data_IF_262285310194
#
_entry.id   IF_262285310194
#
_cell.length_a   1.000
_cell.length_b   1.000
_cell.length_c   1.000
_cell.angle_alpha   90.00
_cell.angle_beta   90.00
_cell.angle_gamma   90.00
#
_symmetry.space_group_name_H-M   'P 1'
#
loop_
_entity.id
_entity.type
_entity.pdbx_description
1 polymer ?
#
# COMPACT_ATOMS: atom_id res chain seq x y z
N UNK A 1 12.60 11.94 31.43
CA UNK A 1 11.82 10.62 31.95
C UNK A 1 10.60 9.95 30.78
N UNK A 2 10.64 8.68 30.47
CA UNK A 2 10.45 7.88 29.62
C UNK A 2 9.42 7.39 30.47
N UNK A 3 8.37 6.92 29.89
CA UNK A 3 7.20 5.95 30.82
C UNK A 3 6.43 5.37 29.20
N UNK A 4 6.55 3.91 29.51
CA UNK A 4 5.55 3.04 28.10
C UNK A 4 4.47 2.98 28.69
N UNK A 5 3.13 2.79 27.82
CA UNK A 5 2.18 2.62 28.36
C UNK A 5 1.50 1.53 27.52
N UNK A 6 0.92 0.43 27.95
CA UNK A 6 0.30 -0.56 26.88
C UNK A 6 -1.10 -0.57 27.73
N UNK A 7 -1.50 0.27 26.41
CA UNK A 7 -3.79 0.50 26.51
C UNK A 7 -4.66 -0.24 25.71
N UNK A 8 -5.64 0.04 25.97
CA UNK A 8 -6.75 -0.84 25.30
C UNK A 8 -7.78 0.45 24.84
N UNK A 9 -8.81 1.10 25.55
CA UNK A 9 -9.72 1.96 24.28
C UNK A 9 -9.94 2.76 25.14
N UNK A 10 -8.74 3.56 26.21
CA UNK A 10 -8.90 4.89 26.96
C UNK A 10 -8.89 5.57 26.26
N UNK A 11 -9.92 6.92 26.19
CA UNK A 11 -9.78 8.02 25.00
C UNK A 11 -8.65 8.83 24.86
N UNK A 12 -7.87 9.32 26.43
CA UNK A 12 -7.04 9.62 26.35
C UNK A 12 -5.94 9.20 25.46
N UNK A 13 -5.53 7.82 25.62
CA UNK A 13 -4.30 7.24 24.92
C UNK A 13 -4.79 7.09 23.55
N UNK A 14 -5.70 6.89 22.90
CA UNK A 14 -6.31 6.87 21.44
C UNK A 14 -6.19 8.31 20.68
N UNK A 15 -6.24 9.11 21.76
CA UNK A 15 -6.33 10.58 21.17
C UNK A 15 -4.90 10.82 21.25
N UNK A 16 -3.55 10.31 21.92
CA UNK A 16 -2.23 10.94 22.00
C UNK A 16 -2.06 10.17 20.61
N UNK A 17 -2.23 9.02 20.64
CA UNK A 17 -1.69 7.89 19.59
C UNK A 17 -1.94 8.40 18.54
N UNK A 18 -3.43 8.88 18.02
CA UNK A 18 -3.66 9.72 16.61
C UNK A 18 -3.19 10.99 16.47
N UNK A 19 -2.42 12.15 17.57
CA UNK A 19 -2.13 12.90 17.92
C UNK A 19 -0.89 13.25 16.91
N UNK A 20 0.06 11.60 17.31
CA UNK A 20 1.56 11.91 17.51
C UNK A 20 1.59 11.99 15.95
N UNK A 21 1.15 11.71 15.11
CA UNK A 21 1.30 11.97 13.55
C UNK A 21 1.55 13.72 13.33
N UNK A 22 0.29 13.99 13.59
CA UNK A 22 -0.18 15.51 13.21
C UNK A 22 1.66 16.09 13.91
N UNK A 23 1.98 15.69 14.93
CA UNK A 23 3.56 16.30 15.89
C UNK A 23 4.76 16.27 14.60
N UNK A 24 4.52 14.67 14.44
CA UNK A 24 5.89 14.83 13.45
C UNK A 24 5.61 14.73 12.12
N UNK A 25 4.83 15.28 11.45
CA UNK A 25 4.76 14.91 9.80
C UNK A 25 4.21 16.66 9.30
N UNK A 26 4.67 17.16 8.60
CA UNK A 26 4.08 18.24 7.50
C UNK A 26 2.63 17.86 7.21
N UNK A 27 1.88 18.86 6.65
CA UNK A 27 0.33 18.74 5.89
C UNK A 27 0.64 17.55 4.48
N UNK A 28 2.31 18.06 4.36
CA UNK A 28 2.43 17.51 2.65
C UNK A 28 2.58 16.29 2.69
N UNK A 29 3.41 16.00 4.03
CA UNK A 29 3.80 14.81 4.18
C UNK A 29 2.63 13.50 4.83
N UNK A 30 2.02 13.91 5.73
CA UNK A 30 0.92 13.12 6.32
C UNK A 30 0.50 12.19 5.25
N UNK A 31 0.23 10.78 5.72
CA UNK A 31 -0.33 9.95 4.97
C UNK A 31 -1.31 9.03 6.34
N UNK A 32 -1.67 9.97 6.98
CA UNK A 32 -2.90 9.42 7.98
C UNK A 32 -4.12 9.22 8.11
N UNK A 33 -4.79 8.35 7.59
CA UNK A 33 -6.53 8.13 8.14
C UNK A 33 -7.08 8.43 9.44
N UNK A 34 -7.17 9.44 10.15
CA UNK A 34 -7.54 9.65 11.59
C UNK A 34 -8.53 8.73 12.15
N UNK A 35 -9.50 8.57 10.79
CA UNK A 35 -10.80 7.97 11.15
C UNK A 35 -10.92 6.66 11.27
N UNK A 36 -10.20 6.01 9.97
CA UNK A 36 -9.92 4.64 9.81
C UNK A 36 -9.08 3.90 11.00
N UNK A 37 -7.62 4.85 11.32
CA UNK A 37 -7.21 4.30 12.13
C UNK A 37 -7.99 4.06 14.05
N UNK A 38 -8.80 4.91 13.72
CA UNK A 38 -9.63 5.33 15.52
C UNK A 38 -10.71 4.03 15.19
N UNK A 39 -11.20 3.69 14.15
CA UNK A 39 -12.26 2.53 13.92
C UNK A 39 -11.26 1.28 14.41
N UNK A 40 -9.80 1.24 13.64
CA UNK A 40 -9.26 0.02 14.22
C UNK A 40 -8.77 0.19 15.62
N UNK A 41 -8.48 0.67 16.19
CA UNK A 41 -7.89 1.49 17.52
C UNK A 41 -9.57 0.39 18.57
N UNK A 42 -10.39 0.99 18.10
CA UNK A 42 -11.81 0.73 18.96
C UNK A 42 -12.06 -0.99 18.43
N UNK A 43 -11.23 -1.65 17.79
CA UNK A 43 -12.34 -3.03 16.58
C UNK A 43 -13.39 -2.60 16.22
N UNK A 44 -13.68 -1.17 16.08
CA UNK A 44 -15.05 -1.34 14.88
C UNK A 44 -14.82 -1.70 13.33
N UNK A 45 -13.35 -1.42 12.75
CA UNK A 45 -13.22 -1.64 11.41
C UNK A 45 -13.60 -3.08 10.77
N UNK A 46 -14.08 -2.77 9.66
CA UNK A 46 -14.50 -4.37 8.89
C UNK A 46 -13.20 -5.85 9.05
N UNK A 47 -12.37 -5.05 9.55
CA UNK A 47 -11.04 -5.98 9.34
C UNK A 47 -10.81 -6.31 10.69
N UNK A 48 -11.47 -5.70 11.63
CA UNK A 48 -10.98 -5.75 13.20
C UNK A 48 -11.25 -7.45 13.69
N UNK A 49 -12.18 -8.12 12.59
CA UNK A 49 -12.36 -9.60 13.02
C UNK A 49 -11.46 -10.58 12.66
N UNK A 50 -10.62 -10.17 12.35
CA UNK A 50 -9.59 -11.12 11.42
C UNK A 50 -8.12 -11.03 12.84
N UNK A 51 -8.12 -10.15 13.25
CA UNK A 51 -6.60 -9.81 14.22
C UNK A 51 -7.02 -9.42 15.72
N UNK A 52 -6.10 -9.00 16.67
CA UNK A 52 -6.26 -8.55 18.10
C UNK A 52 -4.71 -7.12 17.75
N UNK A 53 -5.43 -5.95 18.30
CA UNK A 53 -4.31 -5.06 18.26
C UNK A 53 -3.94 -4.80 19.85
N UNK A 54 -2.42 -4.89 19.95
CA UNK A 54 -2.00 -4.36 21.02
C UNK A 54 -1.10 -3.28 21.48
N UNK A 55 -1.57 -2.13 21.68
CA UNK A 55 -1.34 -0.97 21.62
C UNK A 55 -0.33 -0.40 22.60
N UNK A 56 0.53 0.49 21.87
CA UNK A 56 1.81 1.17 23.03
C UNK A 56 1.97 2.56 22.75
N UNK A 57 2.55 3.13 23.46
CA UNK A 57 2.71 4.58 23.81
C UNK A 57 3.67 4.97 24.31
N UNK A 58 4.93 5.52 24.19
CA UNK A 58 6.08 6.37 24.88
C UNK A 58 5.27 7.58 25.20
N UNK A 59 5.55 7.81 26.21
CA UNK A 59 6.00 9.88 26.56
C UNK A 59 7.32 9.47 27.26
N UNK A 60 7.81 10.88 26.92
CA UNK A 60 8.98 11.84 27.26
C UNK A 60 8.27 12.84 27.96
N UNK A 61 8.82 13.11 29.26
CA UNK A 61 8.23 14.69 29.87
C UNK A 61 6.71 14.65 29.57
N UNK A 62 5.97 13.29 29.91
CA UNK A 62 5.01 13.63 29.79
C UNK A 62 3.75 13.73 28.70
N UNK A 63 4.79 14.20 27.68
CA UNK A 63 4.40 13.86 26.10
C UNK A 63 4.50 12.57 25.45
N UNK A 64 3.34 12.52 24.30
CA UNK A 64 3.31 11.54 23.55
C UNK A 64 4.82 11.82 22.64
N UNK A 65 5.53 10.37 22.57
CA UNK A 65 6.52 10.88 21.66
C UNK A 65 7.11 9.25 20.67
N UNK A 66 6.57 8.41 20.92
CA UNK A 66 6.43 7.19 20.78
C UNK A 66 5.02 5.99 20.36
N UNK A 67 4.66 5.65 19.00
CA UNK A 67 3.11 4.76 19.06
C UNK A 67 3.94 3.70 17.89
N UNK A 68 3.24 2.31 18.63
CA UNK A 68 2.83 1.33 17.74
C UNK A 68 1.72 0.35 18.42
N UNK A 69 1.52 -0.27 17.14
CA UNK A 69 0.39 -1.35 17.43
C UNK A 69 1.12 -2.91 17.33
N UNK A 70 0.86 -3.88 18.08
CA UNK A 70 1.41 -4.91 17.72
C UNK A 70 0.25 -5.78 17.01
N UNK A 71 -0.20 -6.68 16.02
CA UNK A 71 -1.27 -7.48 15.32
C UNK A 71 -0.59 -8.40 15.48
N UNK A 72 -2.33 -9.34 16.20
CA UNK A 72 -1.63 -10.55 16.46
C UNK A 72 -3.12 -11.42 15.28
N UNK A 73 -2.68 -12.06 14.83
CA UNK A 73 -3.89 -13.22 13.96
C UNK A 73 -3.81 -14.50 14.59
N UNK A 74 -4.85 -15.42 14.88
CA UNK A 74 -5.27 -16.78 15.24
C UNK A 74 -4.12 -17.45 14.47
N UNK A 75 -3.71 -18.06 14.97
CA UNK A 75 -2.55 -19.58 15.00
C UNK A 75 -1.27 -19.27 13.96
N UNK A 76 -1.16 -17.68 14.29
CA UNK A 76 -0.05 -17.33 13.64
C UNK A 76 1.21 -17.69 14.30
N UNK A 77 2.21 -17.66 14.25
CA UNK A 77 3.92 -17.77 15.03
C UNK A 77 4.90 -16.80 15.05
N UNK A 78 3.99 -15.33 14.42
CA UNK A 78 4.90 -14.43 13.77
C UNK A 78 3.61 -13.07 14.34
N UNK A 79 4.21 -11.91 15.13
CA UNK A 79 3.53 -11.13 15.90
C UNK A 79 3.72 -9.82 14.28
N UNK A 80 2.80 -8.95 14.19
CA UNK A 80 3.17 -7.82 13.07
C UNK A 80 3.34 -6.41 14.23
N UNK A 81 4.37 -5.88 13.98
CA UNK A 81 4.46 -4.05 14.38
C UNK A 81 3.90 -2.97 13.29
N UNK A 82 2.79 -2.17 13.64
CA UNK A 82 2.92 -1.16 12.63
C UNK A 82 2.36 -0.07 13.35
N UNK A 83 1.86 0.86 12.75
CA UNK A 83 1.33 2.00 13.08
C UNK A 83 2.65 3.16 13.54
N UNK A 84 3.94 2.28 13.87
CA UNK A 84 5.16 3.00 14.08
C UNK A 84 5.59 4.10 13.53
N UNK A 85 5.43 5.11 14.77
CA UNK A 85 5.72 6.67 14.93
C UNK A 85 6.47 7.12 15.65
N UNK A 86 7.66 7.72 15.80
CA UNK A 86 8.47 8.24 16.66
C UNK A 86 9.18 9.47 16.20
N UNK A 87 9.80 10.37 17.53
CA UNK A 87 10.17 11.57 17.16
C UNK A 87 11.44 10.81 17.34
N UNK A 88 12.29 11.81 16.47
CA UNK A 88 13.77 11.74 16.47
C UNK A 88 14.89 11.45 18.05
N UNK A 89 14.12 10.49 18.37
CA UNK A 89 14.87 9.94 19.34
C UNK A 89 15.25 8.69 19.89
N UNK A 90 16.78 7.87 19.62
CA UNK A 90 16.90 6.88 19.84
C UNK A 90 16.20 5.92 21.00
N UNK A 91 16.24 6.79 22.15
CA UNK A 91 16.62 5.72 23.54
C UNK A 91 14.73 5.67 23.74
N UNK A 92 13.78 6.61 23.16
CA UNK A 92 12.59 6.50 23.38
C UNK A 92 11.77 5.19 22.35
N UNK A 93 12.62 5.12 21.07
CA UNK A 93 12.71 4.11 20.38
C UNK A 93 12.95 2.70 20.89
N UNK A 94 14.03 2.60 21.52
CA UNK A 94 14.34 1.39 22.68
C UNK A 94 13.55 1.09 23.60
N UNK A 95 13.22 2.39 24.27
CA UNK A 95 11.93 1.72 24.90
C UNK A 95 10.72 1.24 24.84
N UNK A 96 10.21 1.60 23.66
CA UNK A 96 8.92 0.97 22.37
C UNK A 96 9.56 -0.10 21.86
N UNK A 97 10.51 -0.74 21.42
CA UNK A 97 11.25 -1.95 21.02
C UNK A 97 11.24 -3.14 21.94
N UNK A 98 11.83 -2.51 23.28
CA UNK A 98 12.12 -3.60 24.40
C UNK A 98 10.66 -4.50 25.26
N UNK A 99 9.69 -3.13 25.44
CA UNK A 99 8.35 -3.40 25.54
C UNK A 99 7.55 -4.26 24.80
N UNK A 100 7.88 -3.89 22.95
CA UNK A 100 6.92 -4.77 22.18
C UNK A 100 7.70 -6.27 22.05
N UNK A 101 9.03 -6.64 21.83
CA UNK A 101 10.00 -7.66 22.54
C UNK A 101 9.73 -8.39 23.24
N UNK A 102 9.09 -7.67 24.89
CA UNK A 102 8.90 -8.86 26.01
C UNK A 102 7.78 -8.92 26.05
N UNK A 103 6.52 -8.24 24.93
CA UNK A 103 5.07 -8.98 25.18
C UNK A 103 5.08 -10.17 24.01
N UNK A 104 5.98 -10.15 23.19
CA UNK A 104 5.88 -11.35 21.91
C UNK A 104 6.64 -12.53 22.18
N UNK A 105 7.74 -12.42 23.11
CA UNK A 105 8.44 -13.68 23.84
C UNK A 105 7.58 -13.90 25.30
N UNK A 106 6.62 -12.90 25.52
CA UNK A 106 5.97 -13.91 26.89
C UNK A 106 4.65 -14.27 26.11
N UNK A 107 4.30 -14.04 24.81
CA UNK A 107 3.19 -14.61 23.87
C UNK A 107 3.75 -15.75 23.45
N UNK A 108 4.66 -16.08 22.82
CA UNK A 108 5.49 -17.42 22.44
C UNK A 108 5.86 -17.37 20.98
N UNK A 109 5.34 -15.73 20.25
CA UNK A 109 5.78 -15.67 19.19
C UNK A 109 7.65 -15.90 18.73
N UNK A 110 7.65 -16.40 17.42
CA UNK A 110 8.84 -16.61 16.88
C UNK A 110 9.71 -15.60 16.53
N UNK A 111 9.11 -14.52 15.84
CA UNK A 111 9.32 -13.19 15.13
C UNK A 111 8.36 -12.10 14.98
N UNK A 112 9.21 -10.69 14.93
CA UNK A 112 8.24 -9.68 14.64
C UNK A 112 8.09 -9.10 13.45
N UNK A 113 7.41 -9.13 12.76
CA UNK A 113 7.74 -8.87 11.45
C UNK A 113 6.68 -7.17 11.10
N UNK A 114 7.12 -6.38 10.20
CA UNK A 114 7.49 -4.59 10.64
C UNK A 114 7.53 -4.01 9.32
N UNK A 115 7.33 -2.40 8.85
CA UNK A 115 5.95 -2.13 9.43
C UNK A 115 5.22 -2.71 8.44
N UNK A 116 3.85 -3.20 9.62
CA UNK A 116 2.38 -3.45 8.91
C UNK A 116 1.61 -3.13 9.32
N UNK A 117 0.47 -1.93 9.40
CA UNK A 117 -0.55 -1.33 9.74
C UNK A 117 -1.65 -2.66 9.86
N UNK A 118 -1.73 -2.92 11.30
CA UNK A 118 -2.49 -4.19 11.21
C UNK A 118 -2.71 -5.56 9.79
N UNK A 119 -2.82 -4.39 9.00
CA UNK A 119 -3.08 -5.66 8.06
C UNK A 119 -2.57 -5.61 6.18
N UNK A 120 -1.94 -6.36 5.54
CA UNK A 120 -1.91 -6.44 3.98
C UNK A 120 -2.28 -5.26 3.52
N UNK A 121 -3.86 -5.59 3.84
CA UNK A 121 -5.01 -5.03 2.90
C UNK A 121 -4.81 -3.43 3.04
N UNK A 122 -4.14 -2.58 4.48
CA UNK A 122 -4.50 -1.31 4.85
C UNK A 122 -2.78 -0.70 4.82
N UNK A 123 -1.58 -0.80 5.09
CA UNK A 123 -0.56 -0.32 4.66
C UNK A 123 0.45 -1.06 5.17
N UNK A 124 1.56 -1.53 4.57
CA UNK A 124 2.69 -2.00 4.84
C UNK A 124 4.29 -1.78 4.20
N UNK A 125 5.24 -1.80 4.83
CA UNK A 125 6.58 -1.33 4.33
C UNK A 125 7.40 -0.32 4.89
N UNK A 126 8.09 0.02 4.94
CA UNK A 126 9.12 1.44 5.22
C UNK A 126 9.75 2.22 4.15
N UNK A 127 9.25 3.08 3.69
CA UNK A 127 9.90 4.05 2.87
C UNK A 127 11.73 4.36 3.00
N UNK A 128 12.34 3.97 2.19
CA UNK A 128 14.09 4.22 2.58
C UNK A 128 14.68 5.37 1.89
N UNK A 129 14.19 5.65 0.94
CA UNK A 129 14.41 6.76 -0.03
C UNK A 129 13.99 8.35 -0.67
N UNK A 130 14.27 9.00 -1.19
CA UNK A 130 13.59 9.85 -1.83
C UNK A 130 11.99 10.81 -0.89
N UNK A 131 12.50 10.88 0.20
CA UNK A 131 11.88 11.54 1.46
C UNK A 131 11.84 12.92 1.35
N UNK A 132 12.22 13.77 0.65
CA UNK A 132 12.22 15.13 -0.55
C UNK A 132 10.74 15.41 -1.49
N UNK A 133 10.47 13.94 -1.83
CA UNK A 133 9.42 14.08 -2.72
C UNK A 133 8.27 13.72 -1.67
N UNK A 134 7.03 14.63 -1.91
CA UNK A 134 5.57 14.44 -1.39
C UNK A 134 5.15 13.35 -1.68
N UNK A 135 4.63 12.35 -0.57
CA UNK A 135 3.80 11.33 -0.98
C UNK A 135 3.18 10.81 -2.03
N UNK A 136 3.11 9.90 -2.91
CA UNK A 136 1.59 9.80 -4.30
C UNK A 136 0.61 8.95 -3.47
N UNK A 137 -0.10 9.25 -3.63
CA UNK A 137 -1.73 8.34 -3.49
C UNK A 137 -1.07 6.78 -3.20
N UNK A 138 -1.40 6.18 -2.06
CA UNK A 138 -1.12 4.98 -1.26
C UNK A 138 0.11 4.53 -0.76
N UNK A 139 1.09 5.80 -1.09
CA UNK A 139 2.26 5.54 -0.61
C UNK A 139 2.58 5.54 0.87
N UNK A 140 3.15 4.27 1.54
CA UNK A 140 3.36 4.57 2.40
C UNK A 140 4.78 5.59 2.85
N UNK A 141 4.41 6.44 3.70
CA UNK A 141 5.55 7.33 4.48
C UNK A 141 5.92 7.48 5.92
N UNK A 142 6.84 7.64 5.96
CA UNK A 142 7.72 7.39 7.09
C UNK A 142 9.22 8.89 7.46
N UNK A 143 9.40 8.92 8.32
CA UNK A 143 10.89 9.85 8.56
C UNK A 143 11.77 8.84 7.99
N UNK A 144 13.02 9.62 7.53
CA UNK A 144 14.05 8.92 6.55
C UNK A 144 14.78 8.28 8.46
N UNK A 145 14.82 8.57 9.35
CA UNK A 145 15.32 8.20 10.26
C UNK A 145 15.08 6.47 10.95
N UNK A 146 14.12 6.23 10.85
CA UNK A 146 13.24 5.34 11.38
C UNK A 146 13.54 3.73 10.26
N UNK A 147 14.67 3.61 9.44
CA UNK A 147 15.13 1.93 9.46
C UNK A 147 16.24 2.21 10.54
N UNK A 148 17.16 3.81 10.57
CA UNK A 148 17.85 3.31 11.69
C UNK A 148 17.65 2.75 13.11
N UNK A 149 16.39 3.66 13.76
CA UNK A 149 16.15 3.07 14.46
C UNK A 149 15.21 2.14 14.79
N UNK A 150 14.99 0.85 13.54
CA UNK A 150 14.29 -0.26 13.51
C UNK A 150 16.06 -0.99 13.42
N UNK A 151 16.81 -1.15 12.84
CA UNK A 151 18.53 -1.64 12.70
C UNK A 151 19.00 -1.68 14.36
N UNK A 152 19.35 -0.93 14.69
CA UNK A 152 19.56 -0.09 16.05
C UNK A 152 19.07 -1.35 16.86
N UNK A 153 17.47 -1.55 16.74
CA UNK A 153 16.47 -3.04 17.50
C UNK A 153 17.24 -3.87 17.16
N UNK A 154 17.66 -4.29 16.10
CA UNK A 154 18.01 -5.28 15.43
C UNK A 154 16.90 -5.88 14.59
N UNK A 155 16.45 -5.41 13.97
CA UNK A 155 15.49 -5.98 12.96
C UNK A 155 16.41 -5.98 11.78
N UNK A 156 16.24 -6.95 11.17
CA UNK A 156 16.83 -7.17 9.66
C UNK A 156 15.57 -6.64 8.54
N UNK A 157 16.40 -6.46 7.33
CA UNK A 157 15.91 -6.44 6.13
C UNK A 157 15.06 -8.03 5.57
N UNK A 158 13.56 -8.25 5.50
CA UNK A 158 13.52 -9.46 4.73
C UNK A 158 13.24 -9.46 3.85
N UNK A 159 12.81 -8.27 3.25
CA UNK A 159 11.99 -8.12 1.48
C UNK A 159 12.49 -6.65 0.95
N UNK A 160 12.63 -6.70 0.05
CA UNK A 160 12.76 -5.28 -1.06
C UNK A 160 11.86 -4.84 -2.11
N UNK A 161 11.39 -3.81 -2.16
CA UNK A 161 10.32 -3.05 -2.92
C UNK A 161 10.79 -2.57 -3.82
N UNK A 162 10.27 -2.25 -4.94
CA UNK A 162 10.64 -0.63 -5.62
C UNK A 162 9.11 -0.33 -6.27
N UNK A 163 9.68 0.93 -6.33
CA UNK A 163 8.15 1.79 -7.23
C UNK A 163 9.52 2.45 -8.70
N UNK A 164 8.99 2.06 -9.60
CA UNK A 164 9.30 2.48 -10.82
C UNK A 164 8.45 4.23 -10.99
N UNK A 165 9.80 5.12 -11.38
CA UNK A 165 9.12 6.36 -11.68
C UNK A 165 9.44 6.03 -13.16
N UNK A 166 8.47 6.33 -13.99
CA UNK A 166 8.14 6.53 -15.33
C UNK A 166 8.09 8.25 -15.57
N UNK A 167 9.23 8.41 -16.80
CA UNK A 167 9.56 9.69 -17.58
C UNK A 167 8.01 10.59 -18.05
N UNK A 168 7.96 11.41 -18.45
CA UNK A 168 6.41 11.50 -19.29
C UNK A 168 6.35 11.01 -20.59
N UNK A 169 5.02 9.83 -21.12
CA UNK A 169 5.15 9.61 -22.21
C UNK A 169 4.06 10.53 -23.16
N UNK A 170 4.91 10.44 -24.23
CA UNK A 170 4.23 11.57 -25.25
C UNK A 170 4.37 10.41 -26.75
N UNK A 171 3.36 10.97 -27.50
CA UNK A 171 3.66 9.62 -28.68
C UNK A 171 4.96 9.78 -29.73
N UNK A 172 5.64 11.07 -29.30
CA UNK A 172 7.31 11.26 -30.26
C UNK A 172 8.36 10.10 -29.53
N UNK A 173 8.26 9.82 -27.66
CA UNK A 173 8.77 9.51 -27.35
C UNK A 173 9.00 7.90 -26.36
N UNK A 174 8.03 7.42 -26.87
CA UNK A 174 7.72 5.96 -26.11
C UNK A 174 7.23 5.15 -27.84
N UNK A 175 7.85 4.07 -28.04
CA UNK A 175 7.90 2.68 -29.18
C UNK A 175 8.31 1.75 -28.77
N UNK A 176 7.46 0.81 -28.14
CA UNK A 176 8.05 -0.54 -27.74
C UNK A 176 7.54 -1.30 -28.36
N UNK A 177 7.99 -1.93 -29.44
CA UNK A 177 7.94 -3.07 -30.41
C UNK A 177 7.51 -4.73 -29.80
N UNK A 178 8.45 -4.80 -28.59
CA UNK A 178 7.88 -6.31 -28.52
C UNK A 178 6.68 -6.03 -27.22
N UNK A 179 5.94 -4.53 -26.75
CA UNK A 179 4.67 -4.70 -25.73
C UNK A 179 3.75 -4.29 -26.98
N UNK A 180 4.34 -4.48 -28.14
CA UNK A 180 2.70 -4.42 -29.47
C UNK A 180 3.20 -5.53 -30.38
N UNK A 181 3.85 -6.31 -30.25
CA UNK A 181 4.00 -7.78 -30.80
C UNK A 181 3.01 -8.56 -29.72
N UNK A 182 3.48 -8.37 -28.86
CA UNK A 182 3.13 -9.21 -27.68
C UNK A 182 1.61 -8.88 -27.27
N UNK A 183 1.16 -7.56 -27.38
CA UNK A 183 -0.27 -6.86 -27.35
C UNK A 183 -1.28 -7.67 -28.27
N UNK A 184 -0.46 -8.00 -29.45
CA UNK A 184 -1.20 -8.45 -30.77
C UNK A 184 -1.29 -9.87 -30.91
N UNK A 185 -0.52 -10.48 -30.39
CA UNK A 185 -0.18 -11.82 -29.89
C UNK A 185 -1.42 -12.25 -29.30
N UNK A 186 -1.76 -11.84 -28.10
CA UNK A 186 -2.65 -12.01 -27.31
C UNK A 186 -4.39 -11.58 -27.97
N UNK A 187 -3.98 -10.75 -28.32
CA UNK A 187 -5.52 -10.51 -29.55
C UNK A 187 -5.59 -11.38 -30.31
N UNK A 188 -4.96 -12.08 -30.48
CA UNK A 188 -4.86 -12.54 -32.22
C UNK A 188 -5.47 -14.23 -31.49
N UNK A 189 -4.80 -14.47 -30.19
CA UNK A 189 -5.38 -15.57 -29.61
C UNK A 189 -6.61 -15.14 -29.11
N UNK A 190 -7.41 -14.94 -29.22
CA UNK A 190 -8.45 -14.41 -28.52
C UNK A 190 -9.20 -14.05 -26.73
N UNK A 191 -7.65 -13.01 -26.83
CA UNK A 191 -7.89 -12.61 -25.26
C UNK A 191 -8.93 -11.14 -25.76
N UNK A 192 -9.31 -10.82 -24.69
CA UNK A 192 -10.09 -9.17 -24.74
C UNK A 192 -9.66 -8.73 -23.61
N UNK A 193 -8.85 -7.51 -23.42
CA UNK A 193 -8.31 -6.18 -22.59
C UNK A 193 -9.27 -5.29 -22.87
N UNK A 194 -9.92 -5.02 -21.76
CA UNK A 194 -11.19 -4.06 -21.55
C UNK A 194 -10.66 -3.18 -20.81
N UNK A 195 -11.50 -1.89 -20.77
CA UNK A 195 -12.20 -1.25 -19.57
C UNK A 195 -13.43 -1.35 -19.13
N UNK A 196 -13.72 -1.84 -17.89
CA UNK A 196 -15.04 -1.55 -17.13
C UNK A 196 -15.26 -0.15 -17.42
N UNK A 197 -16.81 -0.11 -17.44
CA UNK A 197 -17.85 0.61 -17.24
C UNK A 197 -17.97 1.14 -15.43
N UNK A 198 -18.27 2.31 -15.22
CA UNK A 198 -18.36 2.26 -12.95
C UNK A 198 -19.72 1.66 -13.19
N UNK A 199 -20.71 1.48 -13.75
CA UNK A 199 -21.90 0.87 -13.54
C UNK A 199 -21.88 -0.96 -13.07
N UNK A 200 -20.36 -1.15 -13.95
CA UNK A 200 -20.26 -2.61 -13.86
C UNK A 200 -18.94 -2.46 -12.52
N UNK A 201 -18.78 -1.76 -11.89
CA UNK A 201 -18.23 -1.78 -10.21
C UNK A 201 -18.42 -3.23 -9.25
N UNK A 202 -19.54 -2.83 -9.11
CA UNK A 202 -19.93 -4.75 -7.98
C UNK A 202 -19.84 -6.14 -8.74
N UNK A 203 -19.73 -5.78 -10.18
CA UNK A 203 -19.18 -6.96 -10.68
C UNK A 203 -18.19 -7.15 -10.71
N UNK A 204 -17.32 -6.16 -11.33
CA UNK A 204 -15.46 -5.89 -11.72
C UNK A 204 -15.00 -6.38 -10.33
N UNK A 205 -15.19 -5.97 -8.75
CA UNK A 205 -14.75 -6.15 -7.98
C UNK A 205 -14.54 -7.69 -7.21
N UNK A 206 -15.94 -8.15 -7.65
CA UNK A 206 -15.96 -9.93 -7.01
C UNK A 206 -14.98 -10.58 -8.01
N UNK A 207 -15.24 -10.26 -9.16
CA UNK A 207 -13.85 -10.99 -10.55
C UNK A 207 -12.15 -10.66 -10.00
N UNK A 208 -11.93 -9.28 -9.43
CA UNK A 208 -11.02 -8.78 -8.80
C UNK A 208 -10.41 -9.96 -7.86
N UNK A 209 -11.32 -9.85 -6.68
CA UNK A 209 -10.92 -10.75 -5.34
C UNK A 209 -10.59 -11.75 -5.81
N UNK A 210 -11.25 -12.68 -7.10
CA UNK A 210 -11.02 -14.20 -7.17
C UNK A 210 -9.70 -14.16 -7.76
N UNK A 211 -9.41 -13.05 -8.51
CA UNK A 211 -7.91 -12.66 -9.18
C UNK A 211 -7.05 -13.21 -7.70
N UNK A 212 -7.25 -12.10 -6.98
CA UNK A 212 -5.74 -11.81 -5.79
C UNK A 212 -5.77 -12.17 -5.06
N UNK A 213 -6.85 -13.22 -4.50
CA UNK A 213 -6.57 -13.91 -3.42
C UNK A 213 -5.74 -15.44 -3.58
N UNK A 214 -5.87 -15.36 -5.19
CA UNK A 214 -5.17 -16.80 -5.53
C UNK A 214 -3.46 -16.47 -6.10
N UNK A 215 -3.29 -14.80 -6.32
CA UNK A 215 -2.24 -14.43 -6.73
C UNK A 215 -1.01 -13.72 -5.80
N UNK A 216 -2.20 -14.00 -4.54
CA UNK A 216 -1.37 -12.84 -3.71
C UNK A 216 -0.55 -13.70 -2.26
N UNK A 217 -1.03 -15.24 -2.16
CA UNK A 217 -1.56 -15.97 -1.50
C UNK A 217 0.23 -16.49 -0.82
N UNK A 218 1.44 -16.29 -2.14
CA UNK A 218 2.50 -16.03 -1.85
C UNK A 218 3.12 -15.40 -0.90
N UNK A 219 2.45 -14.05 -0.84
CA UNK A 219 2.87 -12.76 -0.28
C UNK A 219 3.00 -12.86 1.15
N UNK A 220 4.37 -12.64 1.81
CA UNK A 220 4.96 -13.50 3.43
C UNK A 220 3.55 -12.77 4.35
N UNK A 221 3.26 -11.65 4.58
CA UNK A 221 2.14 -11.14 5.15
C UNK A 221 0.20 -10.86 5.09
N UNK A 222 0.55 -11.97 3.99
CA UNK A 222 -0.63 -12.31 3.13
C UNK A 222 -1.73 -12.44 3.76
N UNK A 223 -2.64 -12.16 4.22
CA UNK A 223 -4.02 -12.81 5.14
C UNK A 223 -5.21 -12.35 3.95
N UNK A 224 -5.48 -13.83 3.74
CA UNK A 224 -6.78 -13.80 3.23
C UNK A 224 -8.08 -13.28 4.03
N UNK A 225 -9.06 -12.51 3.29
CA UNK A 225 -10.41 -11.99 3.35
C UNK A 225 -11.26 -12.84 3.05
N UNK A 226 -12.82 -12.65 3.31
CA UNK A 226 -13.82 -13.03 2.91
C UNK A 226 -14.38 -12.08 1.96
N UNK A 227 -15.18 -12.63 0.88
CA UNK A 227 -15.34 -11.91 -0.29
C UNK A 227 -16.54 -10.41 -0.09
N UNK A 228 -16.95 -10.81 1.06
CA UNK A 228 -17.72 -9.80 1.58
C UNK A 228 -17.01 -8.53 2.29
N UNK A 229 -16.15 -9.06 2.49
CA UNK A 229 -15.66 -8.02 3.25
C UNK A 229 -14.37 -7.18 2.72
N UNK A 230 -13.60 -8.22 1.39
CA UNK A 230 -13.22 -7.42 0.49
C UNK A 230 -13.87 -6.53 -0.42
N UNK A 231 -14.77 -6.73 -0.75
CA UNK A 231 -16.07 -6.05 -1.34
C UNK A 231 -16.53 -4.55 -0.76
N UNK A 232 -16.78 -4.75 0.52
CA UNK A 232 -16.92 -3.73 1.37
C UNK A 232 -15.62 -3.10 2.20
N UNK A 233 -14.49 -3.30 1.98
CA UNK A 233 -13.06 -2.67 1.64
C UNK A 233 -13.11 -1.82 0.63
N UNK A 234 -13.19 -2.24 -0.41
CA UNK A 234 -12.49 -1.37 -1.32
C UNK A 234 -13.65 -0.91 -2.14
N UNK A 235 -15.30 -0.82 -1.62
CA UNK A 235 -16.40 -0.23 -2.30
C UNK A 235 -16.39 1.28 -2.51
N UNK A 236 -15.68 2.00 -1.69
CA UNK A 236 -15.24 3.55 -1.98
C UNK A 236 -14.50 3.67 -3.31
N UNK A 237 -13.03 2.69 -3.83
CA UNK A 237 -12.72 3.29 -4.80
C UNK A 237 -13.21 3.37 -5.75
N UNK A 238 -14.64 2.96 -6.20
CA UNK A 238 -15.91 3.40 -7.24
C UNK A 238 -15.44 5.19 -7.44
N UNK A 239 -15.44 5.53 -6.81
CA UNK A 239 -15.61 7.00 -6.97
C UNK A 239 -13.98 7.73 -7.54
N UNK A 240 -12.83 7.04 -6.69
CA UNK A 240 -11.98 7.78 -7.17
C UNK A 240 -10.99 6.96 -8.49
N UNK A 241 -11.48 5.73 -9.25
CA UNK A 241 -10.79 5.46 -10.14
C UNK A 241 -11.59 5.80 -11.20
N UNK A 242 -10.50 6.11 -11.92
CA UNK A 242 -10.19 6.31 -13.55
C UNK A 242 -11.05 4.85 -14.26
N UNK A 243 -12.06 4.83 -14.59
CA UNK A 243 -12.39 3.31 -15.00
C UNK A 243 -11.56 3.33 -16.50
N UNK A 244 -11.08 4.47 -17.08
CA UNK A 244 -10.41 4.10 -18.67
C UNK A 244 -8.94 3.87 -18.32
N UNK A 245 -8.26 3.76 -17.53
CA UNK A 245 -7.23 2.98 -16.82
C UNK A 245 -7.26 1.81 -16.19
N UNK A 246 -8.47 1.32 -16.28
CA UNK A 246 -8.46 0.20 -15.83
C UNK A 246 -8.57 -1.04 -16.87
N UNK A 247 -8.11 -1.92 -16.70
CA UNK A 247 -7.74 -2.80 -17.65
C UNK A 247 -8.51 -4.60 -16.92
N UNK A 248 -9.40 -4.78 -17.57
CA UNK A 248 -9.43 -6.67 -17.39
C UNK A 248 -9.54 -7.38 -18.27
N UNK A 249 -8.60 -8.27 -18.40
CA UNK A 249 -8.87 -9.40 -19.51
C UNK A 249 -9.51 -10.82 -19.20
N UNK A 250 -10.45 -10.96 -20.32
CA UNK A 250 -10.88 -11.87 -20.42
C UNK A 250 -10.38 -12.80 -21.77
N UNK A 251 -10.39 -14.31 -21.25
CA UNK A 251 -9.84 -15.50 -22.48
C UNK A 251 -11.34 -16.30 -22.05
N UNK A 252 -11.71 -17.10 -22.90
CA UNK A 252 -12.57 -18.34 -23.10
C UNK A 252 -13.61 -17.60 -21.93
N UNK A 253 -14.10 -16.68 -21.85
CA UNK A 253 -15.29 -15.90 -20.92
C UNK A 253 -14.93 -15.93 -19.42
N UNK A 254 -13.39 -16.57 -19.19
CA UNK A 254 -13.15 -16.60 -17.76
C UNK A 254 -12.40 -14.90 -17.51
N UNK A 255 -12.20 -14.12 -16.20
CA UNK A 255 -11.32 -12.88 -15.99
C UNK A 255 -9.85 -13.66 -15.63
N UNK A 256 -8.81 -13.83 -16.60
CA UNK A 256 -7.62 -14.05 -16.45
C UNK A 256 -6.43 -12.85 -16.10
N UNK A 257 -7.00 -11.57 -15.93
CA UNK A 257 -6.32 -10.37 -15.33
C UNK A 257 -6.56 -9.55 -15.24
N UNK A 258 -5.88 -8.15 -14.87
CA UNK A 258 -6.68 -7.41 -14.38
C UNK A 258 -5.10 -6.36 -14.24
N UNK A 259 -5.46 -4.82 -14.45
CA UNK A 259 -4.68 -3.96 -14.32
C UNK A 259 -5.68 -2.65 -13.97
N UNK A 260 -5.08 -2.04 -12.45
CA UNK A 260 -5.39 -0.69 -11.81
C UNK A 260 -4.27 0.20 -12.20
N UNK A 261 -5.14 1.27 -12.39
CA UNK A 261 -4.05 2.33 -12.70
C UNK A 261 -4.88 3.31 -11.73
N UNK A 262 -4.38 4.34 -10.96
CA UNK A 262 -4.88 5.68 -10.58
C UNK A 262 -4.62 6.80 -10.62
N UNK A 263 -5.03 8.07 -10.96
CA UNK A 263 -5.14 8.98 -10.73
C UNK A 263 -3.51 9.44 -9.68
N UNK A 264 -3.01 10.15 -9.66
CA UNK A 264 -1.93 10.22 -8.32
C UNK A 264 -2.77 11.83 -7.74
N UNK A 265 -3.77 11.17 -6.60
CA UNK A 265 -4.15 12.08 -5.89
C UNK A 265 -3.45 12.38 -4.47
N UNK A 266 -2.03 12.17 -4.18
CA UNK A 266 -1.14 12.49 -3.34
C UNK A 266 -1.63 12.71 -2.04
N UNK A 267 -1.30 12.75 -1.33
CA UNK A 267 -1.71 12.78 0.27
C UNK A 267 -2.88 13.63 0.74
N UNK A 268 -4.30 14.09 -0.46
CA UNK A 268 -5.01 15.07 0.25
C UNK A 268 -6.45 13.65 -0.22
N UNK A 269 -6.57 12.24 0.06
CA UNK A 269 -7.40 11.60 0.21
C UNK A 269 -7.47 10.89 1.52
N UNK A 270 -6.45 11.31 2.58
CA UNK A 270 -6.06 10.93 4.17
C UNK A 270 -7.25 11.63 4.83
N UNK A 271 -7.12 12.89 4.40
CA UNK A 271 -7.89 14.30 5.27
C UNK A 271 -9.12 13.69 5.35
N UNK A 272 -9.95 14.71 6.34
CA UNK A 272 -11.61 14.76 6.08
C UNK A 272 -12.00 14.83 5.40
N UNK A 273 -13.08 13.98 4.15
CA UNK A 273 -13.62 14.09 3.44
C UNK A 273 -14.75 15.13 3.09
N UNK A 274 -14.30 16.44 2.22
CA UNK A 274 -15.46 17.31 2.38
C UNK A 274 -15.40 17.60 0.88
N UNK A 275 -16.53 18.59 0.73
CA UNK A 275 -16.63 19.04 -0.55
C UNK A 275 -15.90 19.67 -1.65
N UNK A 276 -14.66 20.22 -0.98
CA UNK A 276 -13.69 20.62 -1.53
C UNK A 276 -12.46 19.27 -1.55
N UNK A 277 -12.55 18.71 -0.89
CA UNK A 277 -11.72 17.10 -1.37
C UNK A 277 -12.24 16.34 -2.40
N UNK A 278 -14.09 16.27 -2.57
CA UNK A 278 -14.52 15.85 -3.87
C UNK A 278 -14.44 16.62 -5.06
N UNK A 279 -14.70 17.72 -4.74
CA UNK A 279 -14.37 18.38 -6.12
C UNK A 279 -12.55 18.36 -7.04
N UNK A 280 -11.86 18.67 -5.88
CA UNK A 280 -10.16 18.20 -5.98
C UNK A 280 -10.15 16.63 -6.54
N UNK A 281 -10.88 15.46 -6.59
CA UNK A 281 -10.76 14.87 -6.65
C UNK A 281 -11.70 14.16 -7.95
N UNK A 282 -12.62 15.11 -8.41
CA UNK A 282 -12.99 15.23 -9.74
C UNK A 282 -12.54 15.66 -10.69
N UNK A 283 -11.65 16.84 -10.21
CA UNK A 283 -10.77 17.48 -10.93
C UNK A 283 -9.20 16.32 -11.72
N UNK A 284 -8.52 16.02 -10.90
CA UNK A 284 -7.77 15.40 -10.90
C UNK A 284 -8.15 14.04 -11.71
N UNK A 285 -9.12 13.12 -11.01
CA UNK A 285 -9.48 12.38 -12.19
C UNK A 285 -9.87 12.87 -13.49
N UNK A 286 -10.19 14.04 -13.73
CA UNK A 286 -10.23 14.75 -15.47
C UNK A 286 -9.10 14.95 -16.17
N UNK A 287 -8.57 15.63 -15.17
CA UNK A 287 -6.72 16.42 -15.52
C UNK A 287 -5.82 16.04 -15.31
N UNK A 288 -5.98 14.58 -14.48
CA UNK A 288 -4.17 14.54 -13.90
C UNK A 288 -2.99 13.49 -15.64
N UNK A 289 -2.06 14.32 -14.79
CA UNK A 289 -0.95 14.15 -15.88
C UNK A 289 0.62 13.01 -14.40
N UNK A 290 -0.33 12.53 -13.78
CA UNK A 290 0.12 11.48 -13.20
C UNK A 290 -0.05 10.63 -12.33
N UNK A 291 0.20 9.46 -12.78
CA UNK A 291 -0.56 8.38 -12.48
C UNK A 291 0.14 7.11 -11.61
N UNK A 292 -0.82 6.32 -11.13
CA UNK A 292 0.20 5.22 -10.31
C UNK A 292 -0.63 4.07 -10.29
N UNK A 293 0.36 3.14 -11.16
CA UNK A 293 0.16 1.44 -11.74
C UNK A 293 0.40 0.76 -10.45
N UNK A 294 -0.82 0.68 -9.47
CA UNK A 294 -1.22 0.29 -8.24
C UNK A 294 -1.11 -1.58 -8.06
N UNK A 295 -1.72 -2.08 -9.26
CA UNK A 295 -2.34 -3.22 -8.83
C UNK A 295 -2.11 -3.63 -10.16
N UNK A 296 -1.51 -4.88 -10.28
CA UNK A 296 -1.21 -6.32 -11.60
C UNK A 296 -1.12 -7.64 -11.39
N UNK A 297 -1.93 -8.04 -11.77
CA UNK A 297 -2.46 -9.76 -11.53
C UNK A 297 -2.78 -10.20 -12.89
N UNK A 298 -2.31 -11.22 -13.49
CA UNK A 298 -2.67 -12.53 -14.27
C UNK A 298 -2.54 -13.46 -13.91
N UNK A 299 -3.44 -14.72 -13.89
CA UNK A 299 -3.10 -15.88 -13.77
C UNK A 299 -2.39 -16.72 -14.00
N UNK A 300 -2.30 -17.99 -13.25
CA UNK A 300 -1.08 -18.76 -13.71
C UNK A 300 -1.30 -19.45 -15.16
N UNK A 301 -0.98 -19.82 -15.79
CA UNK A 301 -1.01 -20.21 -17.25
C UNK A 301 -1.26 -19.33 -18.50
N UNK A 302 -0.98 -17.42 -17.96
CA UNK A 302 -1.16 -16.82 -18.98
C UNK A 302 0.34 -16.00 -19.19
N UNK A 303 1.45 -16.49 -19.44
CA UNK A 303 2.63 -16.10 -19.33
C UNK A 303 2.74 -14.80 -20.35
N UNK A 304 3.59 -13.69 -19.91
CA UNK A 304 3.71 -12.13 -20.67
C UNK A 304 2.23 -11.61 -20.95
N UNK A 305 1.30 -11.82 -20.61
CA UNK A 305 -0.06 -11.33 -20.22
C UNK A 305 0.26 -9.95 -20.04
N UNK A 306 1.05 -9.62 -18.88
CA UNK A 306 1.25 -8.53 -17.74
C UNK A 306 1.83 -7.66 -18.63
N UNK A 307 2.59 -7.55 -19.94
CA UNK A 307 2.98 -6.85 -20.79
C UNK A 307 2.33 -6.26 -21.91
N UNK A 308 1.60 -7.60 -21.97
CA UNK A 308 0.29 -7.14 -23.63
C UNK A 308 -0.61 -5.73 -22.69
N UNK A 309 -1.37 -5.89 -21.08
CA UNK A 309 -2.12 -5.77 -20.69
C UNK A 309 -1.65 -3.65 -20.37
N UNK A 310 -0.01 -3.60 -20.44
CA UNK A 310 -0.06 -2.29 -20.54
C UNK A 310 0.13 -1.77 -21.83
N UNK A 311 -0.11 -2.03 -22.94
CA UNK A 311 -0.12 -1.31 -24.02
C UNK A 311 -1.39 -0.42 -24.25
N UNK A 312 -2.49 -0.72 -23.76
CA UNK A 312 -3.95 0.37 -23.78
C UNK A 312 -3.68 1.35 -22.54
N UNK A 313 -3.26 0.71 -21.28
CA UNK A 313 -3.10 1.67 -20.53
C UNK A 313 -1.93 3.06 -21.33
N UNK A 314 -0.38 2.71 -21.71
CA UNK A 314 0.66 3.31 -22.09
C UNK A 314 -0.11 4.31 -23.06
N UNK A 315 -1.13 3.86 -24.10
CA UNK A 315 -1.38 4.87 -25.09
C UNK A 315 -2.56 5.58 -24.71
N UNK A 316 -2.73 5.22 -23.34
CA UNK A 316 -3.74 6.09 -22.51
C UNK A 316 -2.94 7.60 -22.35
N UNK A 317 -1.75 6.80 -21.76
CA UNK A 317 -0.45 7.80 -20.62
C UNK A 317 0.11 9.05 -21.95
N UNK A 318 0.29 8.28 -23.06
CA UNK A 318 0.48 8.90 -24.32
C UNK A 318 -0.35 10.07 -24.86
N UNK A 319 -2.09 9.88 -24.86
CA UNK A 319 -2.45 10.40 -25.15
C UNK A 319 -2.81 12.04 -23.99
N UNK A 320 -2.88 11.58 -22.89
CA UNK A 320 -2.41 12.31 -21.84
C UNK A 320 -1.40 13.02 -21.53
N UNK A 321 -0.18 12.71 -22.18
CA UNK A 321 1.15 13.38 -21.85
C UNK A 321 1.28 13.45 -20.05
N UNK A 322 1.13 11.96 -19.56
CA UNK A 322 1.17 12.27 -18.64
C UNK A 322 2.55 11.26 -17.76
N UNK A 323 2.80 11.68 -16.73
CA UNK A 323 3.71 10.50 -16.12
C UNK A 323 3.25 9.41 -15.84
N UNK A 324 3.76 8.24 -15.09
CA UNK A 324 3.41 7.20 -14.01
C UNK A 324 4.68 7.01 -13.53
N UNK A 325 3.94 5.95 -12.41
CA UNK A 325 4.31 5.31 -11.38
C UNK A 325 4.05 4.00 -11.18
N UNK A 326 4.86 2.82 -11.77
CA UNK A 326 4.83 1.41 -11.11
C UNK A 326 5.06 1.30 -9.30
N UNK A 327 3.70 0.88 -8.65
CA UNK A 327 4.15 0.63 -7.47
C UNK A 327 4.03 -0.38 -7.19
N UNK A 328 4.79 -0.66 -5.49
CA UNK A 328 5.40 -1.69 -4.77
C UNK A 328 5.45 -3.05 -5.59
N UNK A 329 6.41 -3.02 -6.34
CA UNK A 329 6.79 -4.23 -6.96
C UNK A 329 7.76 -5.09 -6.00
N UNK A 330 7.73 -6.09 -5.67
CA UNK A 330 8.71 -6.88 -5.17
C UNK A 330 9.91 -7.10 -5.59
N UNK A 331 10.99 -6.77 -5.34
CA UNK A 331 12.48 -6.94 -5.43
C UNK A 331 12.94 -8.52 -6.58
N UNK A 332 12.88 -7.89 -7.91
CA UNK A 332 13.17 -9.85 -8.70
C UNK A 332 12.05 -9.90 -9.29
N UNK A 333 10.88 -9.48 -9.08
CA UNK A 333 9.25 -9.97 -10.07
C UNK A 333 9.36 -9.41 -11.49
N UNK A 334 9.03 -9.83 -12.49
CA UNK A 334 8.86 -9.74 -13.78
C UNK A 334 8.36 -8.33 -13.63
N UNK A 335 7.66 -7.97 -13.28
CA UNK A 335 7.28 -6.62 -13.17
C UNK A 335 7.72 -5.41 -12.72
N UNK A 336 8.86 -5.40 -12.66
CA UNK A 336 9.56 -4.63 -12.14
C UNK A 336 10.77 -4.06 -13.67
N UNK A 337 10.77 -5.10 -14.41
CA UNK A 337 11.21 -4.37 -16.05
C UNK A 337 10.21 -3.90 -16.83
N UNK A 338 8.54 -3.65 -16.50
CA UNK A 338 8.11 -3.41 -17.20
C UNK A 338 8.58 -1.86 -17.66
N UNK A 339 7.91 -1.83 -18.87
CA UNK A 339 8.89 -0.21 -19.55
C UNK A 339 10.01 0.28 -18.81
N UNK A 340 10.96 -0.79 -18.85
CA UNK A 340 12.37 -0.37 -18.76
C UNK A 340 12.98 1.02 -19.20
N UNK A 341 12.85 1.01 -19.85
CA UNK A 341 13.47 2.18 -21.23
C UNK A 341 13.03 3.71 -20.36
N UNK A 342 11.66 3.17 -20.05
CA UNK A 342 11.38 4.74 -19.71
C UNK A 342 11.19 4.95 -17.82
N UNK A 343 12.10 4.31 -17.14
CA UNK A 343 12.83 4.28 -15.86
C UNK A 343 13.19 5.63 -15.48
N UNK A 344 12.60 6.50 -14.63
CA UNK A 344 13.76 7.81 -14.75
C UNK A 344 14.68 7.48 -12.99
N UNK A 345 13.79 6.74 -12.51
CA UNK A 345 14.64 6.63 -10.52
C UNK A 345 13.29 5.59 -10.09
N UNK A 346 14.18 5.31 -9.07
CA UNK A 346 13.11 4.12 -8.09
C UNK A 346 12.87 4.41 -6.75
N UNK A 347 12.01 4.47 -6.34
CA UNK A 347 11.81 4.58 -4.80
C UNK A 347 12.03 3.21 -4.60
N UNK A 348 12.75 3.00 -2.97
CA UNK A 348 12.31 1.83 -2.41
C UNK A 348 11.91 1.72 -1.05
N UNK A 349 11.61 0.50 -0.51
CA UNK A 349 11.04 0.08 0.52
C UNK A 349 11.37 -0.94 0.91
N UNK A 350 10.78 -1.18 2.28
CA UNK A 350 11.95 -2.59 3.43
C UNK A 350 10.55 -3.09 4.03
N UNK A 351 10.72 -4.25 4.38
CA UNK A 351 9.68 -4.94 5.40
C UNK A 351 11.13 -5.50 5.96
N UNK A 352 10.98 -5.82 7.50
CA UNK A 352 11.85 -5.95 8.32
C UNK A 352 11.42 -6.90 9.62
N UNK A 353 12.41 -7.77 9.71
CA UNK A 353 11.74 -8.63 10.94
C UNK A 353 12.93 -8.78 11.89
N UNK A 354 12.65 -9.17 13.25
CA UNK A 354 13.04 -9.17 14.49
C UNK A 354 13.14 -11.27 15.36
N UNK A 355 13.88 -11.94 14.66
CA UNK A 355 13.75 -13.12 15.08
C UNK A 355 14.25 -12.92 16.99
N UNK A 356 13.02 -13.91 17.65
CA UNK A 356 12.72 -13.52 19.19
C UNK A 356 13.87 -14.95 19.61
#
# INVERSE_FOLDING_TARGET
MYKVVKFNEEDKYINDFLKLPKLIYSKKEIVQNESEERALLLSKHILSKYFVLHKFLVYKNSEVAARCVITIYEGDSSAYIGFFECIEDSLCAEKLFSEVKAFAIKNNYKKIVGPVDASFWLKYRMKVNKFEKRPYVSEPYNKNYYLDLFLQNKYKVCENYVSNMYGKFTPKNFQDEKIEKRYENFINKGYKITSPKKEDYDKVIHEIYRLITNLYSDFPIFKPLKEEDFVSLFKSYRYILDFSMVKLVYFKKETVGFFICLPDYKNFLYGKINLITLFRVFLNKRKSKNYVMLYVGVQRGHLGLGNAMIKPVVEKLKKRRATAIGAFIREGKVTESYVKKKIQSKYRYVLLELEL
#
